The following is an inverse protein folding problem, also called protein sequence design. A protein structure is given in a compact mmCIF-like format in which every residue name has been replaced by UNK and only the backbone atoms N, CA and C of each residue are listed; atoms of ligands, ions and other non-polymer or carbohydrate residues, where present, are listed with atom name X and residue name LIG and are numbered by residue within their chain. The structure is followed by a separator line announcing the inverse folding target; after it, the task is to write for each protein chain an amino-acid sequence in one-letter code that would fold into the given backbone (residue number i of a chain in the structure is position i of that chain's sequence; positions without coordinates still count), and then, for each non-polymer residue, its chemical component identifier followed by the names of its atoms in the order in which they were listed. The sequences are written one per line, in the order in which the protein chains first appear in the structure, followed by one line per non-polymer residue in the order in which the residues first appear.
data_IF_570457214530
#
_entry.id   IF_570457214530
#
_cell.length_a   1.000
_cell.length_b   1.000
_cell.length_c   1.000
_cell.angle_alpha   90.00
_cell.angle_beta   90.00
_cell.angle_gamma   90.00
#
_symmetry.space_group_name_H-M   'P 1'
#
loop_
_entity.id
_entity.type
_entity.pdbx_description
1 polymer ?
#
# COMPACT_ATOMS: atom_id res chain seq x y z
N UNK A 1 -20.94 -29.24 32.90
CA UNK A 1 -21.88 -29.70 31.15
C UNK A 1 -22.08 -28.78 30.42
N UNK A 2 -21.92 -27.46 30.56
CA UNK A 2 -22.99 -26.56 30.05
C UNK A 2 -21.95 -25.71 28.54
N UNK A 3 -20.39 -25.90 28.86
CA UNK A 3 -19.95 -24.97 27.73
C UNK A 3 -19.01 -26.13 26.63
N UNK A 4 -19.59 -27.05 26.20
CA UNK A 4 -19.79 -28.22 25.31
C UNK A 4 -20.50 -28.12 24.40
N UNK A 5 -21.93 -27.58 24.76
CA UNK A 5 -22.99 -27.64 23.84
C UNK A 5 -22.86 -26.18 23.34
N UNK A 6 -22.17 -25.62 23.77
CA UNK A 6 -22.30 -23.68 23.12
C UNK A 6 -21.19 -23.96 21.64
N UNK A 7 -19.76 -24.31 21.74
CA UNK A 7 -19.17 -24.59 21.32
C UNK A 7 -19.67 -25.76 20.27
N UNK A 8 -20.31 -26.40 20.36
CA UNK A 8 -20.94 -27.08 19.05
C UNK A 8 -22.28 -26.59 18.51
N UNK A 9 -22.71 -25.43 18.89
CA UNK A 9 -23.61 -24.29 17.92
C UNK A 9 -22.87 -23.37 17.18
N UNK A 10 -21.60 -22.99 17.48
CA UNK A 10 -20.74 -21.97 17.02
C UNK A 10 -20.22 -22.94 15.37
N UNK A 11 -19.84 -24.63 16.05
CA UNK A 11 -19.59 -25.09 14.59
C UNK A 11 -20.50 -25.76 13.81
N UNK A 12 -21.30 -25.17 13.70
CA UNK A 12 -22.80 -26.18 12.97
C UNK A 12 -22.92 -25.34 11.78
N UNK A 13 -22.49 -23.94 11.63
CA UNK A 13 -22.78 -23.08 10.29
C UNK A 13 -21.61 -22.92 9.28
N UNK A 14 -20.45 -23.60 9.82
CA UNK A 14 -19.85 -24.11 8.63
C UNK A 14 -19.71 -25.12 7.57
N UNK A 15 -20.49 -26.31 7.96
CA UNK A 15 -20.66 -27.16 7.23
C UNK A 15 -22.19 -27.01 6.04
N UNK A 16 -22.56 -25.96 5.81
CA UNK A 16 -23.20 -26.17 4.07
C UNK A 16 -22.60 -25.34 3.21
N UNK A 17 -21.40 -25.92 2.75
CA UNK A 17 -20.75 -25.46 1.18
C UNK A 17 -21.34 -26.19 0.27
N UNK A 18 -23.04 -25.69 -0.09
CA UNK A 18 -23.05 -25.45 -1.44
C UNK A 18 -22.02 -23.98 -2.00
N UNK A 19 -21.53 -24.35 -3.37
CA UNK A 19 -21.31 -22.80 -3.45
C UNK A 19 -22.89 -22.45 -4.64
N UNK A 20 -23.27 -21.73 -3.34
CA UNK A 20 -23.94 -20.97 -3.83
C UNK A 20 -23.83 -19.95 -4.92
N UNK A 21 -23.56 -19.58 -6.24
CA UNK A 21 -23.29 -18.76 -6.97
C UNK A 21 -23.97 -17.96 -6.82
N UNK A 22 -24.50 -16.84 -5.78
CA UNK A 22 -24.66 -15.74 -6.15
C UNK A 22 -24.43 -15.17 -6.92
N UNK A 23 -25.33 -14.37 -7.95
CA UNK A 23 -25.20 -13.25 -8.36
C UNK A 23 -24.47 -11.93 -8.32
N UNK A 24 -23.17 -11.23 -8.89
CA UNK A 24 -22.46 -10.40 -8.35
C UNK A 24 -23.61 -9.39 -7.79
N UNK A 25 -24.85 -9.09 -8.48
CA UNK A 25 -26.14 -8.37 -8.14
C UNK A 25 -26.32 -8.47 -6.44
N UNK A 26 -26.41 -9.61 -6.06
CA UNK A 26 -27.18 -9.72 -4.64
C UNK A 26 -26.12 -9.79 -3.76
N UNK A 27 -24.14 -9.83 -4.25
CA UNK A 27 -23.10 -9.78 -3.17
C UNK A 27 -23.28 -8.18 -2.51
N UNK A 28 -23.23 -7.67 -3.98
CA UNK A 28 -23.18 -5.79 -3.92
C UNK A 28 -24.88 -5.58 -2.98
N UNK A 29 -25.61 -6.16 -2.57
CA UNK A 29 -26.85 -6.11 -2.02
C UNK A 29 -26.63 -5.85 -0.42
N UNK A 30 -25.33 -7.10 -0.27
CA UNK A 30 -25.23 -7.34 1.49
C UNK A 30 -23.43 -6.04 1.55
N UNK A 31 -23.57 -4.76 0.58
CA UNK A 31 -22.42 -3.78 0.82
C UNK A 31 -22.85 -3.36 1.75
N UNK A 32 -21.76 -3.74 2.98
CA UNK A 32 -22.56 -3.05 4.01
C UNK A 32 -21.71 -1.22 4.30
N UNK A 33 -22.42 -0.45 4.91
CA UNK A 33 -21.93 0.77 5.39
C UNK A 33 -20.55 1.11 6.01
N UNK A 34 -20.05 0.14 6.61
CA UNK A 34 -18.50 -0.04 7.26
C UNK A 34 -18.04 -0.65 6.80
N UNK A 35 -18.11 -2.18 5.39
CA UNK A 35 -17.33 -2.18 4.44
C UNK A 35 -16.38 -1.19 3.55
N UNK A 36 -17.71 -0.26 2.98
CA UNK A 36 -17.52 0.65 2.19
C UNK A 36 -16.48 1.53 2.98
N UNK A 37 -16.83 2.14 4.08
CA UNK A 37 -15.89 2.66 4.73
C UNK A 37 -14.16 2.69 5.23
N UNK A 38 -14.50 1.05 5.22
CA UNK A 38 -13.28 -0.04 5.43
C UNK A 38 -12.50 0.29 4.57
N UNK A 39 -12.94 0.29 3.18
CA UNK A 39 -11.75 0.14 1.83
C UNK A 39 -11.62 1.36 1.89
N UNK A 40 -12.75 2.58 1.49
CA UNK A 40 -11.68 3.96 1.35
C UNK A 40 -10.71 4.13 2.66
N UNK A 41 -10.87 4.03 3.69
CA UNK A 41 -9.59 4.29 4.83
C UNK A 41 -8.59 3.16 4.32
N UNK A 42 -8.43 1.92 3.61
CA UNK A 42 -7.37 1.41 3.23
C UNK A 42 -6.71 1.85 2.16
N UNK A 43 -7.82 2.31 1.51
CA UNK A 43 -7.50 3.04 -0.18
C UNK A 43 -6.48 3.97 0.25
N UNK A 44 -7.02 4.99 0.81
CA UNK A 44 -6.43 6.45 1.90
C UNK A 44 -5.04 6.20 2.24
N UNK A 45 -4.63 5.08 3.22
CA UNK A 45 -3.56 4.78 3.11
C UNK A 45 -2.74 4.06 1.84
N UNK A 46 -3.55 3.43 1.10
CA UNK A 46 -2.55 3.37 0.10
C UNK A 46 -1.99 3.90 -1.09
N UNK A 47 -2.95 5.55 -1.01
CA UNK A 47 -2.58 6.55 -1.81
C UNK A 47 -1.80 7.62 -0.86
N UNK A 48 -1.54 7.33 0.31
CA UNK A 48 -0.70 8.39 1.11
C UNK A 48 0.40 7.27 0.43
N UNK A 49 1.01 6.36 0.95
CA UNK A 49 1.82 5.23 0.09
C UNK A 49 3.02 5.98 -1.12
N UNK A 50 1.86 5.88 -2.07
CA UNK A 50 1.99 5.96 -3.27
C UNK A 50 2.21 7.73 -3.42
N UNK A 51 1.70 8.11 -2.78
CA UNK A 51 1.92 9.96 -3.18
C UNK A 51 3.00 10.42 -2.63
N UNK A 52 3.69 9.70 -1.83
CA UNK A 52 5.29 9.83 -0.98
C UNK A 52 6.38 8.98 -1.67
N UNK A 53 6.44 8.02 -2.28
CA UNK A 53 7.40 7.42 -3.09
C UNK A 53 7.11 8.12 -4.16
N UNK A 54 5.74 8.32 -4.86
CA UNK A 54 6.14 9.25 -6.42
C UNK A 54 6.53 10.68 -6.30
N UNK A 55 5.69 11.04 -5.23
CA UNK A 55 6.50 12.61 -5.03
C UNK A 55 8.33 13.24 -5.14
N UNK A 56 8.60 11.93 -4.31
CA UNK A 56 10.05 11.89 -3.97
C UNK A 56 10.91 11.82 -4.97
N UNK A 57 10.46 10.68 -5.76
CA UNK A 57 11.19 10.41 -7.38
C UNK A 57 10.58 11.55 -7.93
N UNK A 58 9.83 12.00 -8.20
CA UNK A 58 9.28 13.15 -9.17
C UNK A 58 10.45 14.29 -8.96
N UNK A 59 10.63 14.85 -7.49
CA UNK A 59 11.60 15.98 -6.98
C UNK A 59 12.75 15.29 -7.35
N UNK A 60 13.05 14.27 -7.05
CA UNK A 60 14.63 13.60 -7.79
C UNK A 60 15.24 14.05 -9.31
N UNK A 61 13.95 14.55 -9.95
CA UNK A 61 14.03 14.35 -11.37
C UNK A 61 13.93 15.74 -11.87
N UNK A 62 13.99 16.93 -11.01
CA UNK A 62 13.75 17.77 -11.07
C UNK A 62 15.28 18.65 -11.44
N UNK A 63 15.48 19.40 -12.42
CA UNK A 63 16.64 20.12 -12.58
C UNK A 63 17.28 21.32 -11.49
N UNK A 64 16.19 22.11 -10.94
CA UNK A 64 16.15 22.42 -9.78
C UNK A 64 17.11 21.69 -8.20
N UNK A 65 16.56 20.57 -8.23
CA UNK A 65 16.83 19.78 -7.56
C UNK A 65 18.54 18.97 -7.90
N UNK A 66 18.51 19.04 -8.66
CA UNK A 66 19.72 18.34 -9.53
C UNK A 66 20.88 19.51 -9.76
N UNK A 67 20.21 20.57 -9.56
CA UNK A 67 21.35 21.64 -9.82
C UNK A 67 21.75 22.31 -8.19
N UNK A 68 21.39 22.24 -7.09
CA UNK A 68 21.59 21.86 -5.72
C UNK A 68 22.86 20.57 -5.07
N UNK A 69 21.65 19.22 -5.55
CA UNK A 69 22.17 18.00 -5.00
C UNK A 69 23.37 17.37 -6.42
N UNK A 70 23.23 18.05 -7.30
CA UNK A 70 23.67 17.19 -8.50
C UNK A 70 25.39 17.38 -8.58
N UNK A 71 26.03 16.37 -9.14
CA UNK A 71 27.18 17.20 -10.16
C UNK A 71 26.52 17.46 -11.57
N UNK A 72 27.75 18.70 -12.15
CA UNK A 72 27.79 19.06 -13.37
C UNK A 72 28.53 18.03 -13.96
N UNK A 73 27.74 17.92 -14.99
CA UNK A 73 28.15 17.07 -16.59
C UNK A 73 28.82 17.42 -17.30
N UNK A 74 30.29 17.68 -17.75
CA UNK A 74 30.43 18.43 -18.47
C UNK A 74 30.02 17.75 -20.57
N UNK A 75 29.76 16.56 -20.16
CA UNK A 75 29.14 15.48 -21.54
C UNK A 75 27.87 16.31 -22.15
N UNK A 76 26.86 16.13 -20.90
CA UNK A 76 25.42 16.68 -21.50
C UNK A 76 25.34 17.85 -21.10
N UNK A 77 26.05 18.79 -20.35
CA UNK A 77 25.93 20.22 -20.14
C UNK A 77 24.67 20.75 -19.03
N UNK A 78 24.32 19.49 -18.46
CA UNK A 78 22.85 18.99 -17.41
C UNK A 78 23.55 18.67 -15.99
N UNK A 79 23.05 19.50 -15.04
CA UNK A 79 23.49 18.99 -13.32
C UNK A 79 23.11 17.52 -13.43
N UNK A 80 23.21 16.38 -13.07
CA UNK A 80 22.25 14.83 -12.55
C UNK A 80 22.74 14.69 -11.26
N UNK A 81 21.96 13.61 -10.97
CA UNK A 81 21.79 13.52 -9.65
C UNK A 81 23.06 11.96 -9.23
N UNK A 82 23.99 12.04 -8.57
CA UNK A 82 24.89 10.88 -8.74
C UNK A 82 23.78 9.66 -8.48
N UNK A 83 24.39 8.59 -8.96
CA UNK A 83 23.56 7.53 -8.63
C UNK A 83 23.56 6.15 -7.19
N UNK A 84 24.72 6.73 -6.34
CA UNK A 84 24.88 6.07 -5.81
C UNK A 84 23.82 7.30 -4.10
N UNK A 85 23.72 8.65 -4.08
CA UNK A 85 23.24 9.45 -3.87
C UNK A 85 21.64 9.25 -3.95
N UNK A 86 21.25 8.91 -5.10
CA UNK A 86 19.80 8.71 -5.34
C UNK A 86 19.68 7.29 -4.96
N UNK A 87 20.25 6.22 -5.21
CA UNK A 87 20.10 5.00 -4.46
C UNK A 87 19.83 4.90 -2.64
N UNK A 88 20.47 5.70 -2.24
CA UNK A 88 20.70 6.05 -0.70
C UNK A 88 19.23 6.63 -0.36
N UNK A 89 19.17 7.89 -1.19
CA UNK A 89 17.81 8.53 -1.00
C UNK A 89 16.55 7.81 -0.60
N UNK A 90 16.51 6.76 -2.28
CA UNK A 90 15.30 6.00 -2.30
C UNK A 90 15.18 4.90 -1.37
N UNK A 91 16.53 4.30 -1.14
CA UNK A 91 16.59 2.92 0.19
C UNK A 91 16.14 3.38 1.56
N UNK A 92 16.08 4.28 1.54
CA UNK A 92 16.22 4.56 3.58
C UNK A 92 14.46 5.08 3.58
N UNK A 93 13.68 5.20 2.97
CA UNK A 93 12.09 4.96 3.14
C UNK A 93 12.13 3.43 3.26
N UNK A 94 12.40 2.96 2.48
CA UNK A 94 12.32 1.08 2.00
C UNK A 94 12.74 0.69 3.37
N UNK A 95 13.43 0.60 4.15
CA UNK A 95 14.48 0.27 5.39
C UNK A 95 13.17 0.46 6.63
N UNK A 96 13.02 1.95 6.61
CA UNK A 96 12.10 2.21 7.56
C UNK A 96 10.84 0.91 7.72
N UNK A 97 10.15 1.14 6.71
CA UNK A 97 9.22 0.37 6.04
C UNK A 97 9.73 -1.42 6.69
N UNK A 98 10.22 -1.65 6.15
CA UNK A 98 11.08 -3.07 6.38
C UNK A 98 11.29 -2.90 8.15
N UNK A 99 11.54 -2.08 8.58
CA UNK A 99 11.99 -2.59 10.09
C UNK A 99 10.71 -2.55 11.02
N UNK A 100 9.48 -1.96 10.61
CA UNK A 100 8.09 -1.74 10.88
C UNK A 100 7.39 -2.85 10.46
N UNK A 101 7.26 -3.20 9.74
CA UNK A 101 6.88 -4.66 9.23
C UNK A 101 7.18 -5.67 9.03
N UNK A 102 8.91 -6.04 10.07
CA UNK A 102 9.72 -6.78 10.82
C UNK A 102 8.74 -7.33 12.35
#
# INVERSE_FOLDING_TARGET
MHAAADEQAMAKDDVSARPQRLSARARLGHFNKMLVFIMLYLACCALNYGYDVGTFSGVQAMQSFQREFGAYNPDTGLWALPGWLSSVMTATPFFGKAIVCA
#
